data_IF_318314741953
#
_entry.id   IF_318314741953
#
_cell.length_a   1.000
_cell.length_b   1.000
_cell.length_c   1.000
_cell.angle_alpha   90.00
_cell.angle_beta   90.00
_cell.angle_gamma   90.00
#
_symmetry.space_group_name_H-M   'P 1'
#
loop_
_entity.id
_entity.type
_entity.pdbx_description
1 polymer ?
#
# COMPACT_ATOMS: atom_id res chain seq x y z
N UNK A 1 26.27 -26.08 -21.88
CA UNK A 1 25.23 -24.51 -22.15
C UNK A 1 25.63 -24.24 -20.69
N UNK A 2 25.88 -22.92 -20.54
CA UNK A 2 25.90 -22.29 -19.42
C UNK A 2 24.94 -21.99 -18.53
N UNK A 3 25.00 -22.38 -17.10
CA UNK A 3 22.97 -21.75 -16.31
C UNK A 3 23.59 -20.46 -17.09
N UNK A 4 22.42 -19.78 -17.67
CA UNK A 4 22.09 -18.20 -17.59
C UNK A 4 21.99 -17.74 -16.06
N UNK A 5 22.72 -16.65 -15.57
CA UNK A 5 22.65 -16.11 -14.01
C UNK A 5 21.59 -15.50 -13.96
N UNK A 6 20.39 -16.10 -12.39
CA UNK A 6 19.35 -15.94 -12.62
C UNK A 6 19.29 -13.79 -12.38
N UNK A 7 18.28 -13.34 -12.97
CA UNK A 7 18.67 -11.80 -13.02
C UNK A 7 18.61 -11.28 -11.58
N UNK A 8 19.49 -10.07 -11.18
CA UNK A 8 18.91 -8.98 -10.22
C UNK A 8 18.08 -8.79 -9.88
N UNK A 9 17.12 -8.61 -8.98
CA UNK A 9 15.99 -7.50 -8.67
C UNK A 9 16.74 -6.61 -8.27
N UNK A 10 16.43 -4.96 -8.90
CA UNK A 10 17.35 -3.79 -8.47
C UNK A 10 15.83 -3.43 -7.70
N UNK A 11 15.53 -2.67 -6.77
CA UNK A 11 14.88 -1.57 -6.39
C UNK A 11 15.29 -0.34 -6.29
N UNK A 12 14.06 0.61 -6.69
CA UNK A 12 14.57 2.22 -6.92
C UNK A 12 13.70 2.46 -5.89
N UNK A 13 13.97 3.19 -4.24
CA UNK A 13 12.99 3.68 -3.56
C UNK A 13 13.43 5.39 -3.22
N UNK A 14 13.00 5.93 -4.46
CA UNK A 14 13.84 7.71 -4.08
C UNK A 14 12.74 8.28 -3.30
N UNK A 15 11.82 7.67 -2.39
CA UNK A 15 10.75 8.67 -1.72
C UNK A 15 10.98 7.69 -0.34
N UNK A 16 11.56 6.93 -0.08
CA UNK A 16 11.87 6.45 1.20
C UNK A 16 11.87 7.52 2.24
N UNK A 17 11.01 7.56 3.35
CA UNK A 17 11.65 8.54 4.66
C UNK A 17 12.14 7.78 6.18
N UNK A 18 11.22 6.83 6.44
CA UNK A 18 11.10 5.86 7.66
C UNK A 18 10.88 4.41 7.17
N UNK A 19 11.49 3.81 8.50
CA UNK A 19 11.34 2.04 8.66
C UNK A 19 9.74 1.59 8.54
N UNK A 20 8.94 2.38 9.29
CA UNK A 20 7.67 2.51 9.69
C UNK A 20 6.83 2.80 8.49
N UNK A 21 7.46 3.09 7.33
CA UNK A 21 6.85 3.86 6.30
C UNK A 21 6.10 2.24 5.49
N UNK A 22 5.14 2.59 4.43
CA UNK A 22 4.65 1.44 3.53
C UNK A 22 6.05 0.94 3.21
N UNK A 23 6.33 1.99 2.26
CA UNK A 23 7.52 1.73 1.44
C UNK A 23 8.75 0.93 1.69
N UNK A 24 9.12 1.42 2.72
CA UNK A 24 10.47 0.24 3.60
C UNK A 24 9.76 -0.92 3.77
N UNK A 25 8.56 -1.51 4.09
CA UNK A 25 8.10 -2.88 4.44
C UNK A 25 7.66 -3.30 2.77
N UNK A 26 7.38 -2.84 2.24
CA UNK A 26 6.88 -3.16 0.92
C UNK A 26 8.41 -4.00 0.30
N UNK A 27 9.20 -3.21 0.23
CA UNK A 27 10.54 -3.34 -0.71
C UNK A 27 11.30 -4.37 0.35
N UNK A 28 11.03 -4.59 1.61
CA UNK A 28 11.08 -5.60 2.29
C UNK A 28 10.92 -7.23 1.50
N UNK A 29 9.14 -7.00 1.64
CA UNK A 29 8.85 -7.94 1.33
C UNK A 29 9.25 -8.43 0.05
N UNK A 30 9.40 -7.19 -1.31
CA UNK A 30 10.18 -7.71 -2.24
C UNK A 30 11.44 -8.48 -2.26
N UNK A 31 12.75 -8.08 -1.30
CA UNK A 31 13.44 -8.57 -1.23
C UNK A 31 13.07 -10.19 -0.37
N UNK A 32 12.13 -10.15 -0.21
CA UNK A 32 11.87 -11.51 0.77
C UNK A 32 11.53 -12.48 -0.44
N UNK A 33 10.46 -11.89 -0.88
CA UNK A 33 10.05 -12.79 -2.34
C UNK A 33 11.32 -13.19 -3.23
N UNK A 34 11.97 -12.02 -3.57
CA UNK A 34 13.69 -12.28 -4.20
C UNK A 34 14.33 -14.10 -3.76
N UNK A 35 14.26 -13.35 -2.33
CA UNK A 35 15.07 -14.64 -1.95
C UNK A 35 14.02 -15.74 -2.06
N UNK A 36 13.14 -16.26 -2.47
CA UNK A 36 12.07 -17.26 -2.40
C UNK A 36 12.27 -17.85 -3.48
N UNK A 37 12.45 -17.05 -4.21
CA UNK A 37 13.19 -17.19 -6.01
C UNK A 37 14.42 -17.36 -6.19
N UNK A 38 15.23 -17.45 -5.09
CA UNK A 38 16.63 -17.71 -5.36
C UNK A 38 17.19 -16.78 -6.62
N UNK A 39 17.10 -15.53 -6.26
CA UNK A 39 17.19 -14.31 -7.18
C UNK A 39 17.70 -13.51 -6.39
N UNK A 40 19.28 -12.72 -6.84
CA UNK A 40 19.61 -11.96 -5.81
C UNK A 40 19.13 -10.70 -5.76
N UNK A 41 19.02 -9.92 -4.79
CA UNK A 41 18.09 -8.49 -4.52
C UNK A 41 19.62 -7.33 -4.17
N UNK A 42 18.88 -5.96 -4.64
CA UNK A 42 19.59 -4.69 -4.07
C UNK A 42 18.54 -3.92 -4.43
N UNK A 43 18.51 -2.59 -3.67
CA UNK A 43 17.82 -1.38 -3.42
C UNK A 43 18.77 -0.05 -3.77
N UNK A 44 18.43 0.88 -3.99
CA UNK A 44 18.72 2.24 -4.23
C UNK A 44 17.50 3.23 -3.52
N UNK A 45 18.02 4.10 -2.16
CA UNK A 45 17.36 4.52 -1.03
C UNK A 45 18.08 5.50 -0.97
N UNK A 46 17.38 7.11 -0.21
CA UNK A 46 18.03 8.32 0.01
C UNK A 46 19.09 8.35 0.82
N UNK A 47 19.49 9.07 0.15
CA UNK A 47 21.39 9.24 1.40
C UNK A 47 20.79 9.96 2.91
N UNK A 48 19.54 10.94 2.96
CA UNK A 48 18.96 11.53 4.50
C UNK A 48 18.49 10.23 4.81
N UNK A 49 18.33 8.43 4.43
CA UNK A 49 17.81 8.08 5.38
C UNK A 49 18.89 7.71 6.41
N UNK A 50 18.78 7.78 7.65
CA UNK A 50 19.35 7.62 8.87
C UNK A 50 19.27 6.65 9.64
N UNK A 51 18.17 5.66 9.58
CA UNK A 51 17.99 4.76 10.41
C UNK A 51 18.67 3.62 10.64
N UNK A 52 18.99 3.40 11.74
CA UNK A 52 19.90 2.07 11.72
C UNK A 52 19.63 0.55 11.21
N UNK A 53 20.45 -0.25 11.32
CA UNK A 53 19.77 -1.57 10.68
C UNK A 53 19.17 -1.61 9.16
N UNK A 54 19.80 -1.05 8.07
CA UNK A 54 19.56 -0.88 6.77
C UNK A 54 20.14 -2.37 6.13
N UNK A 55 19.54 -3.19 5.46
CA UNK A 55 20.00 -4.46 4.70
C UNK A 55 21.43 -4.11 3.82
N UNK A 56 22.44 -4.94 4.24
CA UNK A 56 23.77 -4.44 3.48
C UNK A 56 23.69 -4.39 1.79
N UNK A 57 22.50 -5.02 1.27
CA UNK A 57 22.39 -4.55 0.22
C UNK A 57 21.43 -3.78 -0.64
N UNK A 58 21.46 -2.98 0.67
CA UNK A 58 20.86 -1.22 0.15
C UNK A 58 21.78 0.02 -0.04
N UNK A 59 21.29 0.66 -1.05
CA UNK A 59 22.84 1.61 -1.15
C UNK A 59 22.34 3.25 -1.16
N UNK A 60 22.41 3.67 -0.10
CA UNK A 60 22.06 5.38 0.11
C UNK A 60 22.99 6.52 -1.37
N UNK A 61 22.13 6.37 -2.87
CA UNK A 61 22.70 6.89 -3.91
C UNK A 61 21.26 7.93 -4.08
N UNK A 62 20.49 7.97 -3.62
CA UNK A 62 19.27 9.43 -4.25
C UNK A 62 19.58 10.70 -3.42
N UNK A 63 20.01 11.67 -3.67
CA UNK A 63 20.17 12.67 -2.84
C UNK A 63 19.24 13.65 -2.28
N UNK A 64 19.04 13.86 -1.31
CA UNK A 64 17.97 15.00 -0.31
C UNK A 64 17.31 15.79 -1.30
N UNK A 65 16.40 15.96 -2.01
CA UNK A 65 16.42 16.95 -2.91
C UNK A 65 14.81 18.06 -1.89
N UNK A 66 15.60 18.86 -1.70
CA UNK A 66 14.32 19.63 -0.75
C UNK A 66 13.65 20.17 -2.47
N UNK A 67 12.87 19.84 -2.44
CA UNK A 67 11.66 20.26 -3.37
C UNK A 67 11.50 21.94 -3.92
N UNK A 68 11.92 22.53 -3.11
CA UNK A 68 12.22 24.22 -3.72
C UNK A 68 12.42 24.77 -5.22
N UNK A 69 12.70 23.64 -5.77
CA UNK A 69 13.08 23.95 -7.23
C UNK A 69 12.81 22.84 -8.35
N UNK A 70 11.33 22.63 -8.91
CA UNK A 70 10.93 21.08 -9.23
C UNK A 70 11.61 20.78 -10.95
N UNK A 71 12.38 22.40 -11.59
CA UNK A 71 13.10 22.03 -12.52
C UNK A 71 14.21 21.07 -12.01
N UNK A 72 15.20 22.16 -11.62
CA UNK A 72 16.64 20.91 -10.82
C UNK A 72 15.91 19.74 -10.12
N UNK A 73 14.84 19.86 -9.71
CA UNK A 73 14.72 17.95 -8.82
C UNK A 73 14.68 16.70 -9.99
N UNK A 74 14.00 17.49 -11.22
CA UNK A 74 13.92 16.61 -12.59
C UNK A 74 15.85 16.23 -13.30
N UNK A 75 16.40 17.39 -13.04
CA UNK A 75 17.88 17.16 -13.72
C UNK A 75 18.67 16.06 -12.64
N UNK A 76 18.68 16.44 -11.06
CA UNK A 76 19.62 15.80 -10.41
C UNK A 76 18.86 14.19 -10.55
N UNK A 77 17.65 14.14 -10.35
CA UNK A 77 17.07 12.23 -10.55
C UNK A 77 17.56 11.86 -11.40
N UNK A 78 17.25 12.47 -13.17
CA UNK A 78 17.98 12.52 -13.99
C UNK A 78 19.53 11.41 -13.82
N UNK A 79 20.10 12.38 -13.24
CA UNK A 79 21.55 12.00 -13.26
C UNK A 79 22.08 10.83 -12.10
N UNK A 80 20.99 11.01 -10.86
CA UNK A 80 21.14 9.03 -10.60
C UNK A 80 20.42 8.37 -10.91
N UNK A 81 19.15 8.18 -11.75
CA UNK A 81 18.80 7.41 -12.19
C UNK A 81 19.84 6.66 -13.42
N UNK A 82 20.37 7.64 -14.13
CA UNK A 82 21.47 7.19 -14.64
C UNK A 82 22.75 7.18 -14.81
N UNK A 83 23.31 6.98 -13.61
CA UNK A 83 24.54 6.40 -12.67
C UNK A 83 24.04 5.10 -12.38
N UNK A 84 23.01 5.05 -11.76
CA UNK A 84 22.72 3.87 -11.31
C UNK A 84 22.11 2.71 -12.52
N UNK A 85 22.00 3.20 -14.14
CA UNK A 85 21.98 2.51 -15.38
C UNK A 85 23.32 2.24 -15.90
N UNK A 86 24.13 3.21 -16.03
CA UNK A 86 25.26 3.28 -16.34
C UNK A 86 26.19 1.92 -15.63
N UNK A 87 25.94 1.82 -14.39
CA UNK A 87 26.50 1.08 -13.87
C UNK A 87 27.02 -0.88 -14.60
N UNK A 88 27.88 -1.20 -15.02
CA UNK A 88 28.48 -2.34 -15.92
C UNK A 88 28.31 -3.16 -14.76
N UNK A 89 27.18 -4.68 -15.50
CA UNK A 89 26.91 -5.84 -14.40
C UNK A 89 27.28 -6.77 -15.39
N UNK A 90 27.57 -7.70 -14.71
CA UNK A 90 27.53 -9.18 -15.70
C UNK A 90 26.08 -10.18 -15.68
N UNK A 91 25.61 -9.42 -14.84
CA UNK A 91 24.09 -10.10 -14.67
C UNK A 91 22.81 -9.41 -14.98
N UNK A 92 21.68 -9.92 -15.81
CA UNK A 92 20.30 -9.43 -16.12
C UNK A 92 20.29 -8.87 -15.26
N UNK A 93 19.45 -6.99 -15.28
CA UNK A 93 19.18 -6.42 -14.21
C UNK A 93 17.46 -6.16 -14.25
N UNK A 94 16.59 -6.45 -13.39
CA UNK A 94 15.43 -5.80 -13.79
C UNK A 94 14.91 -4.81 -12.01
N UNK A 95 14.70 -3.49 -12.95
CA UNK A 95 14.47 -3.02 -11.92
C UNK A 95 13.22 -2.96 -11.25
N UNK A 96 12.59 -2.50 -10.15
CA UNK A 96 11.05 -2.47 -9.46
C UNK A 96 10.85 -0.96 -8.75
N UNK A 97 10.18 -0.42 -9.40
CA UNK A 97 9.79 0.92 -8.90
C UNK A 97 8.38 0.93 -8.45
N UNK A 98 8.47 1.14 -7.35
CA UNK A 98 6.65 1.59 -6.63
C UNK A 98 5.96 2.37 -6.53
N UNK A 99 6.91 3.43 -6.01
CA UNK A 99 6.21 4.42 -5.66
C UNK A 99 7.11 5.70 -6.03
N UNK A 100 6.51 6.61 -6.96
CA UNK A 100 6.89 8.10 -7.12
C UNK A 100 6.35 9.27 -7.50
N UNK A 101 6.93 10.13 -8.02
CA UNK A 101 5.92 11.29 -7.78
C UNK A 101 5.88 11.89 -9.72
N UNK A 102 5.69 12.65 -10.44
CA UNK A 102 5.64 12.67 -11.40
C UNK A 102 6.98 13.65 -12.43
N UNK A 103 7.97 14.41 -11.09
CA UNK A 103 8.85 14.69 -11.67
C UNK A 103 9.95 13.35 -11.48
N UNK A 104 9.39 12.42 -11.00
CA UNK A 104 11.10 11.19 -10.82
C UNK A 104 10.51 10.45 -11.83
N UNK A 105 9.09 10.58 -12.26
CA UNK A 105 8.89 9.44 -13.32
C UNK A 105 9.21 10.08 -14.96
N UNK A 106 8.96 11.46 -14.92
CA UNK A 106 10.24 12.26 -16.09
C UNK A 106 11.13 11.48 -15.91
N UNK A 107 12.23 12.04 -14.91
CA UNK A 107 13.63 11.49 -14.87
C UNK A 107 13.57 10.60 -14.92
N UNK A 108 12.88 9.64 -14.31
CA UNK A 108 12.93 7.95 -14.96
C UNK A 108 12.96 7.42 -16.54
N UNK A 109 11.93 8.66 -16.60
CA UNK A 109 11.52 8.13 -18.63
C UNK A 109 12.82 8.27 -18.92
N UNK A 110 13.50 10.05 -18.95
CA UNK A 110 15.04 10.44 -19.75
C UNK A 110 15.86 9.28 -19.61
N UNK A 111 15.94 9.13 -18.19
CA UNK A 111 17.38 7.79 -17.72
C UNK A 111 16.91 6.61 -18.95
N UNK A 112 15.95 6.21 -18.35
CA UNK A 112 15.84 4.73 -19.39
C UNK A 112 15.53 5.19 -21.24
N UNK A 113 15.55 6.34 -21.66
CA UNK A 113 15.94 6.41 -23.16
C UNK A 113 17.33 6.42 -23.36
N UNK A 114 18.16 7.19 -22.17
CA UNK A 114 19.49 7.85 -22.46
C UNK A 114 20.27 6.62 -21.87
N UNK A 115 20.22 5.66 -21.00
CA UNK A 115 21.50 5.33 -20.18
C UNK A 115 20.72 4.10 -20.05
N UNK A 116 19.83 3.44 -20.00
CA UNK A 116 19.22 1.70 -19.36
C UNK A 116 19.78 0.99 -20.95
N UNK A 117 20.37 -0.36 -20.38
CA UNK A 117 21.43 -1.03 -21.18
C UNK A 117 20.21 -2.17 -21.46
N UNK A 118 20.15 -2.53 -22.97
CA UNK A 118 19.31 -3.67 -24.05
C UNK A 118 19.17 -4.51 -23.00
N UNK A 119 20.10 -5.10 -21.91
CA UNK A 119 20.26 -6.03 -21.12
C UNK A 119 18.79 -6.28 -19.86
N UNK A 120 18.62 -5.31 -19.38
CA UNK A 120 17.99 -4.27 -18.26
C UNK A 120 16.16 -4.43 -18.67
N UNK A 121 15.70 -4.56 -17.81
CA UNK A 121 14.02 -4.60 -18.05
C UNK A 121 13.53 -4.18 -16.43
N UNK A 122 12.56 -3.24 -16.94
CA UNK A 122 11.75 -2.30 -16.11
C UNK A 122 10.30 -2.54 -15.49
N UNK A 123 10.28 -2.91 -13.98
CA UNK A 123 8.79 -3.40 -13.48
C UNK A 123 8.23 -1.83 -12.77
N UNK A 124 6.75 -1.50 -13.43
CA UNK A 124 6.68 -0.12 -12.78
C UNK A 124 4.80 -0.42 -11.93
N UNK A 125 4.73 -0.59 -10.54
CA UNK A 125 3.87 -0.33 -9.90
C UNK A 125 2.66 0.25 -9.95
N UNK A 126 1.54 1.17 -10.68
CA UNK A 126 0.55 1.72 -11.13
C UNK A 126 -0.07 1.82 -9.61
N UNK A 127 0.11 2.55 -8.76
CA UNK A 127 -1.39 2.44 -7.99
C UNK A 127 -2.11 3.89 -7.49
N UNK A 128 -1.97 4.79 -8.35
CA UNK A 128 -2.42 5.62 -8.61
C UNK A 128 -3.58 5.42 -9.31
N UNK A 129 -4.68 6.32 -9.27
CA UNK A 129 -6.32 6.64 -10.40
C UNK A 129 -5.41 7.17 -11.44
N UNK A 130 -6.17 7.36 -12.56
CA UNK A 130 -6.10 7.91 -13.35
C UNK A 130 -6.65 9.17 -13.42
N UNK A 131 -7.66 10.18 -12.38
CA UNK A 131 -8.23 11.12 -12.30
C UNK A 131 -7.31 11.39 -11.37
N UNK A 132 -6.24 10.89 -10.29
CA UNK A 132 -6.10 11.71 -9.69
C UNK A 132 -4.60 12.43 -9.87
N UNK A 133 -3.82 11.77 -10.87
CA UNK A 133 -3.13 12.28 -11.97
C UNK A 133 -2.70 12.96 -13.32
N UNK A 134 -1.92 13.33 -13.66
CA UNK A 134 -1.85 14.02 -14.45
C UNK A 134 -1.55 12.97 -16.02
N UNK A 135 -3.12 11.85 -16.07
CA UNK A 135 -2.90 11.21 -17.06
C UNK A 135 -2.71 11.13 -18.52
N UNK A 136 -2.72 12.91 -19.11
CA UNK A 136 -2.02 12.93 -20.36
C UNK A 136 -0.81 12.48 -20.01
N UNK A 137 1.01 13.33 -19.15
CA UNK A 137 1.70 13.27 -19.19
C UNK A 137 2.28 11.53 -18.52
N UNK A 138 1.56 10.84 -17.64
CA UNK A 138 1.75 9.53 -17.14
C UNK A 138 1.63 8.44 -18.90
N UNK A 139 0.30 8.80 -19.26
CA UNK A 139 0.37 8.09 -20.47
C UNK A 139 1.43 7.91 -21.78
N UNK A 140 2.21 9.88 -21.77
CA UNK A 140 3.06 9.82 -22.88
C UNK A 140 4.24 9.41 -22.46
N UNK A 141 4.74 9.20 -20.59
CA UNK A 141 5.90 8.88 -20.83
C UNK A 141 5.83 7.36 -20.47
N UNK A 142 4.72 6.75 -20.47
CA UNK A 142 4.54 5.12 -20.54
C UNK A 142 4.86 4.80 -21.68
N UNK A 143 4.33 5.59 -22.72
CA UNK A 143 4.30 5.42 -24.41
C UNK A 143 5.97 5.72 -24.61
N UNK A 144 6.80 6.26 -24.07
CA UNK A 144 8.22 6.90 -24.51
C UNK A 144 9.24 5.47 -24.09
N UNK A 145 8.62 5.39 -22.48
CA UNK A 145 9.45 4.10 -21.97
C UNK A 145 9.15 2.77 -22.60
N UNK A 146 8.08 2.22 -23.30
CA UNK A 146 7.71 1.46 -23.75
C UNK A 146 8.36 1.28 -25.43
N UNK A 147 8.36 2.20 -26.06
CA UNK A 147 8.64 2.44 -27.51
C UNK A 147 10.15 1.84 -27.05
N UNK A 148 11.04 2.66 -26.16
CA UNK A 148 12.15 2.01 -25.64
C UNK A 148 12.74 0.17 -25.48
N UNK A 149 11.92 -0.02 -24.45
CA UNK A 149 12.25 -1.32 -23.66
C UNK A 149 10.96 -2.29 -24.83
N UNK A 150 9.95 -2.29 -25.44
CA UNK A 150 9.15 -3.22 -25.66
C UNK A 150 8.94 -3.92 -24.71
N UNK A 151 9.05 -5.08 -25.13
CA UNK A 151 8.60 -6.28 -24.02
C UNK A 151 9.35 -6.44 -22.69
N UNK A 152 10.41 -5.33 -22.26
CA UNK A 152 10.90 -5.03 -20.92
C UNK A 152 10.59 -4.17 -20.06
N UNK A 153 9.06 -3.78 -20.67
CA UNK A 153 8.57 -2.84 -19.96
C UNK A 153 7.42 -3.59 -18.80
N UNK A 154 7.08 -4.04 -18.03
CA UNK A 154 6.30 -4.30 -17.05
C UNK A 154 5.39 -3.48 -16.58
N UNK A 155 3.66 -3.07 -16.34
CA UNK A 155 3.52 -3.01 -16.01
C UNK A 155 2.88 -3.58 -14.65
N UNK A 156 2.42 -3.19 -13.35
CA UNK A 156 1.91 -4.34 -12.60
C UNK A 156 0.91 -2.58 -11.60
N UNK A 157 -0.06 -3.65 -11.04
CA UNK A 157 -0.91 -2.87 -9.80
C UNK A 157 -1.22 -3.66 -9.12
N UNK A 158 -1.94 -3.44 -7.88
CA UNK A 158 -2.33 -3.96 -6.66
C UNK A 158 -3.42 -3.71 -6.44
N UNK A 159 -4.66 -3.27 -7.79
CA UNK A 159 -6.02 -3.39 -7.82
C UNK A 159 -6.17 -3.87 -8.76
N UNK A 160 -7.13 -4.88 -8.92
CA UNK A 160 -7.72 -5.33 -10.30
C UNK A 160 -8.64 -4.02 -10.87
N UNK A 161 -9.73 -3.13 -9.84
CA UNK A 161 -10.14 -1.91 -10.66
C UNK A 161 -9.22 -0.91 -11.46
N UNK A 162 -7.81 -1.20 -10.55
CA UNK A 162 -6.64 -0.07 -11.40
C UNK A 162 -6.12 -0.72 -12.78
N UNK A 163 -5.98 -2.25 -12.62
CA UNK A 163 -5.90 -2.70 -14.10
C UNK A 163 -6.54 -2.77 -15.34
N UNK A 164 -8.09 -2.84 -14.55
CA UNK A 164 -8.83 -2.84 -15.82
C UNK A 164 -8.57 -1.22 -16.30
N UNK A 165 -8.65 -0.12 -15.74
CA UNK A 165 -8.49 1.17 -15.96
C UNK A 165 -6.86 1.31 -16.67
N UNK A 166 -5.78 1.07 -16.67
CA UNK A 166 -4.37 1.97 -16.80
C UNK A 166 -4.40 0.17 -18.28
N UNK A 167 -4.91 -1.03 -18.07
CA UNK A 167 -5.00 -1.64 -19.17
C UNK A 167 -5.58 -0.92 -20.57
N UNK A 168 -6.97 -0.19 -20.41
CA UNK A 168 -7.37 0.28 -21.19
C UNK A 168 -7.18 1.74 -21.78
N UNK A 169 -6.43 2.36 -20.96
CA UNK A 169 -6.12 3.58 -21.10
C UNK A 169 -4.66 3.53 -21.92
N UNK A 170 -3.52 2.55 -21.53
CA UNK A 170 -2.14 2.44 -22.04
C UNK A 170 -2.19 1.08 -23.04
N UNK A 171 -3.52 0.74 -23.47
CA UNK A 171 -3.56 -0.46 -24.92
C UNK A 171 -2.56 -1.37 -24.45
N UNK A 172 -2.30 -2.02 -23.20
CA UNK A 172 -1.08 -3.07 -23.18
C UNK A 172 -1.98 -3.74 -22.16
N UNK A 173 -1.16 -5.33 -21.89
CA UNK A 173 -0.75 -5.38 -20.21
C UNK A 173 -0.47 -5.10 -19.03
N UNK A 174 -1.04 -5.43 -17.96
CA UNK A 174 -0.41 -4.39 -16.98
C UNK A 174 -1.05 -5.73 -15.83
N UNK A 175 -0.29 -6.20 -15.04
CA UNK A 175 -0.39 -7.57 -14.39
C UNK A 175 -0.91 -7.31 -12.66
N UNK A 176 -1.86 -7.76 -12.08
CA UNK A 176 -2.34 -7.67 -11.09
C UNK A 176 -1.00 -8.32 -10.35
N UNK A 177 -0.87 -7.79 -9.19
CA UNK A 177 0.22 -8.29 -8.34
C UNK A 177 -0.44 -8.30 -6.85
N UNK A 178 -0.08 -9.41 -5.72
CA UNK A 178 -0.35 -8.79 -4.28
C UNK A 178 0.24 -8.07 -3.56
N UNK A 179 -0.27 -7.57 -2.58
CA UNK A 179 -0.02 -6.42 -1.38
C UNK A 179 1.23 -7.39 -0.67
N UNK A 180 2.64 -7.49 -0.77
CA UNK A 180 3.28 -8.42 0.01
C UNK A 180 3.37 -8.39 1.34
N UNK A 181 3.23 -7.47 2.21
CA UNK A 181 3.57 -7.19 3.39
C UNK A 181 2.67 -7.58 4.66
N UNK A 182 1.96 -8.82 4.45
CA UNK A 182 0.82 -9.15 5.55
C UNK A 182 1.57 -10.49 6.53
N UNK A 183 3.04 -10.57 6.20
CA UNK A 183 3.59 -11.78 6.74
C UNK A 183 3.27 -11.77 8.60
N UNK A 184 3.09 -11.02 8.89
CA UNK A 184 2.73 -10.79 10.66
C UNK A 184 1.76 -11.20 10.53
N UNK A 185 0.83 -11.00 10.20
CA UNK A 185 -0.32 -11.23 10.45
C UNK A 185 -1.28 -12.80 10.37
N UNK A 186 -0.29 -13.64 10.89
CA UNK A 186 -0.81 -15.39 10.72
C UNK A 186 -1.37 -15.75 11.83
N UNK A 187 -1.50 -14.44 13.41
CA UNK A 187 -2.40 -14.52 14.73
C UNK A 187 -3.75 -15.68 14.10
N UNK A 188 -4.22 -16.55 15.15
CA UNK A 188 -5.54 -16.62 15.26
C UNK A 188 -6.08 -15.13 15.58
N UNK A 189 -7.82 -15.70 14.79
CA UNK A 189 -8.78 -14.60 15.22
C UNK A 189 -8.77 -14.28 17.02
N UNK A 190 -8.15 -13.21 17.02
CA UNK A 190 -8.67 -12.38 18.55
C UNK A 190 -10.17 -12.76 18.80
N UNK A 191 -10.24 -13.88 19.59
CA UNK A 191 -11.68 -13.68 20.24
C UNK A 191 -11.76 -12.29 20.99
N UNK A 192 -13.04 -12.25 20.94
CA UNK A 192 -13.50 -10.92 21.58
C UNK A 192 -13.82 -11.41 22.66
N UNK A 193 -12.91 -10.47 23.52
CA UNK A 193 -12.63 -10.87 25.26
C UNK A 193 -13.02 -10.04 26.22
N UNK A 194 -13.40 -8.30 25.96
CA UNK A 194 -13.24 -7.50 26.34
C UNK A 194 -15.00 -7.12 26.53
N UNK A 195 -15.38 -6.52 27.57
CA UNK A 195 -17.06 -6.38 27.42
C UNK A 195 -17.02 -5.18 26.57
N UNK A 196 -16.27 -4.28 26.21
CA UNK A 196 -16.22 -2.93 25.34
C UNK A 196 -15.91 -3.49 24.10
N UNK A 197 -16.55 -3.19 23.02
CA UNK A 197 -15.73 -3.24 21.39
C UNK A 197 -14.76 -2.18 21.36
N UNK A 198 -13.72 -2.53 21.21
CA UNK A 198 -12.60 -1.82 20.46
C UNK A 198 -12.05 -1.37 19.01
N UNK A 199 -12.53 -0.43 19.04
CA UNK A 199 -12.78 0.46 17.83
C UNK A 199 -11.37 0.70 17.70
N UNK A 200 -10.51 0.82 16.20
CA UNK A 200 -9.79 1.54 16.08
C UNK A 200 -9.44 2.47 14.68
N UNK A 201 -9.42 3.48 14.68
CA UNK A 201 -8.89 4.35 13.29
C UNK A 201 -7.17 4.59 13.22
N UNK A 202 -6.71 3.87 12.10
CA UNK A 202 -5.48 3.57 12.12
C UNK A 202 -4.40 4.95 11.09
N UNK A 203 -3.58 5.32 11.84
CA UNK A 203 -2.29 5.79 11.24
C UNK A 203 -3.39 7.42 11.03
N UNK A 204 -1.96 8.15 10.10
CA UNK A 204 -2.52 9.43 10.66
C UNK A 204 -3.45 10.52 10.62
N UNK A 205 -4.09 11.20 11.20
CA UNK A 205 -5.54 11.93 10.54
C UNK A 205 -5.08 12.78 9.72
N UNK A 206 -6.26 12.50 8.28
CA UNK A 206 -5.80 13.31 7.46
C UNK A 206 -7.46 13.65 6.79
N UNK A 207 -7.75 14.43 5.86
CA UNK A 207 -9.20 14.24 5.65
C UNK A 207 -8.97 13.01 4.49
N UNK A 208 -8.44 12.70 3.54
CA UNK A 208 -8.65 11.70 2.64
C UNK A 208 -8.85 10.12 3.35
N UNK A 209 -8.39 10.34 4.65
CA UNK A 209 -8.95 9.27 5.74
C UNK A 209 -10.36 9.21 6.40
N UNK A 210 -10.74 10.10 6.15
CA UNK A 210 -12.41 10.15 6.95
C UNK A 210 -12.36 11.35 7.99
N UNK A 211 -11.10 11.68 8.16
CA UNK A 211 -10.88 12.92 9.51
C UNK A 211 -12.28 13.27 10.11
N UNK A 212 -13.30 14.13 9.25
CA UNK A 212 -14.34 14.49 9.87
C UNK A 212 -15.45 13.81 9.87
N UNK A 213 -15.69 12.42 9.52
CA UNK A 213 -16.15 11.40 9.84
C UNK A 213 -15.87 11.04 11.14
N UNK A 214 -14.73 10.89 11.57
CA UNK A 214 -14.22 10.23 13.21
C UNK A 214 -14.13 10.84 13.98
N UNK A 215 -14.20 12.68 13.69
CA UNK A 215 -14.81 13.78 14.30
C UNK A 215 -16.00 13.46 14.81
N UNK A 216 -16.72 13.60 13.72
CA UNK A 216 -18.44 13.30 13.85
C UNK A 216 -18.77 12.21 15.06
N UNK A 217 -18.44 11.09 14.83
CA UNK A 217 -18.42 9.82 15.38
C UNK A 217 -18.31 10.25 16.87
N UNK A 218 -17.14 11.09 17.17
CA UNK A 218 -16.60 11.39 18.74
C UNK A 218 -17.48 11.68 19.40
N UNK A 219 -18.59 12.92 18.41
CA UNK A 219 -19.45 13.28 19.07
C UNK A 219 -20.73 13.06 18.82
N UNK A 220 -21.22 11.63 18.71
CA UNK A 220 -22.45 11.19 18.52
C UNK A 220 -23.14 10.37 19.69
N UNK A 221 -24.38 11.12 19.98
CA UNK A 221 -24.84 10.39 21.34
C UNK A 221 -25.58 8.97 20.60
N UNK A 222 -25.04 8.37 20.90
CA UNK A 222 -25.73 6.43 20.93
C UNK A 222 -25.97 6.09 21.89
N UNK A 223 -27.02 5.52 22.32
CA UNK A 223 -27.18 4.54 23.66
C UNK A 223 -26.36 3.80 23.82
N UNK A 224 -25.82 3.12 23.31
CA UNK A 224 -24.96 2.17 23.34
C UNK A 224 -22.98 2.44 23.55
N UNK A 225 -23.10 3.88 23.24
CA UNK A 225 -21.91 4.69 22.95
C UNK A 225 -20.82 4.26 23.94
N UNK A 226 -21.64 3.48 25.67
CA UNK A 226 -20.82 3.64 26.57
C UNK A 226 -19.86 2.58 26.59
N UNK A 227 -20.45 1.18 25.51
CA UNK A 227 -19.74 -0.18 25.41
C UNK A 227 -18.51 0.15 24.33
N UNK A 228 -18.63 0.94 23.72
CA UNK A 228 -17.30 1.65 22.82
C UNK A 228 -16.32 2.05 23.22
N UNK A 229 -15.12 1.63 22.79
CA UNK A 229 -13.56 2.25 23.13
C UNK A 229 -13.28 2.69 21.53
N UNK A 230 -12.95 4.19 21.22
CA UNK A 230 -12.62 4.20 19.75
C UNK A 230 -11.07 4.40 20.20
N UNK A 231 -9.97 3.99 19.59
CA UNK A 231 -8.51 3.84 19.30
C UNK A 231 -8.21 4.91 17.69
N UNK A 232 -7.70 6.02 18.68
CA UNK A 232 -7.07 7.10 17.51
C UNK A 232 -5.64 7.96 17.85
N UNK A 233 -5.48 8.65 16.81
CA UNK A 233 -3.93 8.81 17.07
C UNK A 233 -4.18 10.24 18.01
N UNK A 234 -2.89 10.88 18.56
CA UNK A 234 -2.95 11.86 19.59
C UNK A 234 -2.81 13.02 18.91
N UNK A 235 -2.83 13.10 17.77
CA UNK A 235 -2.99 14.11 16.63
C UNK A 235 -3.86 14.34 15.96
N UNK A 236 -5.26 13.80 16.50
CA UNK A 236 -6.65 14.28 16.35
C UNK A 236 -6.81 15.35 16.56
N UNK A 237 -7.21 16.37 15.97
CA UNK A 237 -8.15 17.42 16.56
C UNK A 237 -9.40 17.08 17.37
N UNK A 238 -9.50 16.84 18.60
CA UNK A 238 -10.97 16.78 19.34
C UNK A 238 -10.28 17.41 20.86
N UNK A 239 -9.57 17.34 20.81
CA UNK A 239 -9.84 18.06 22.13
C UNK A 239 -10.66 19.08 22.79
N UNK A 240 -11.26 19.56 21.91
CA UNK A 240 -12.82 20.51 22.57
C UNK A 240 -13.62 19.99 22.16
N UNK A 241 -14.09 18.64 21.73
CA UNK A 241 -15.13 18.19 21.92
C UNK A 241 -15.81 17.79 22.72
N UNK A 242 -17.17 17.75 23.17
CA UNK A 242 -17.72 16.88 23.94
C UNK A 242 -17.91 15.52 23.85
N UNK A 243 -17.34 14.39 24.41
CA UNK A 243 -17.07 13.12 23.26
C UNK A 243 -18.28 12.39 24.30
N UNK A 244 -18.89 11.47 23.63
CA UNK A 244 -19.74 10.59 23.87
C UNK A 244 -19.77 9.32 24.01
N UNK A 245 -18.29 9.10 24.13
CA UNK A 245 -17.33 7.58 23.85
C UNK A 245 -16.32 7.69 24.29
N UNK A 246 -15.36 6.34 25.19
CA UNK A 246 -14.07 6.48 25.34
C UNK A 246 -13.37 6.30 24.68
N UNK A 247 -12.68 7.09 24.55
CA UNK A 247 -11.02 7.41 24.22
C UNK A 247 -9.75 7.06 23.90
N UNK A 248 -9.11 6.06 23.54
CA UNK A 248 -7.64 5.72 23.44
C UNK A 248 -6.57 6.52 22.61
N UNK A 249 -6.21 7.74 22.87
CA UNK A 249 -4.68 8.48 22.47
C UNK A 249 -3.60 7.76 22.03
N UNK A 250 -3.22 7.49 21.14
CA UNK A 250 -1.94 6.55 20.90
C UNK A 250 -0.89 7.41 19.65
N UNK A 251 -0.05 7.11 19.68
CA UNK A 251 1.30 8.27 18.33
C UNK A 251 0.23 7.53 17.46
N UNK A 252 0.59 9.15 16.65
CA UNK A 252 0.55 8.92 15.27
C UNK A 252 1.51 8.15 14.72
N UNK A 253 2.48 8.15 15.26
CA UNK A 253 3.62 7.19 14.23
C UNK A 253 4.38 6.07 15.51
N UNK A 254 3.72 4.60 14.93
CA UNK A 254 3.63 3.72 15.56
C UNK A 254 5.02 3.20 15.09
N UNK A 255 6.01 1.81 16.26
CA UNK A 255 6.45 0.97 16.10
C UNK A 255 6.00 0.15 15.06
N UNK A 256 6.63 -0.78 14.45
CA UNK A 256 5.95 -1.80 13.83
C UNK A 256 5.30 -2.88 14.70
N UNK A 257 5.86 -2.99 15.84
CA UNK A 257 5.42 -3.95 17.25
C UNK A 257 4.30 -3.29 17.88
N UNK A 258 3.93 -1.97 17.91
CA UNK A 258 3.18 -1.42 18.55
C UNK A 258 1.61 -1.28 17.43
N UNK A 259 2.15 -0.90 15.97
CA UNK A 259 1.06 -1.43 15.15
C UNK A 259 0.49 -2.60 15.44
N UNK A 260 1.16 -3.22 15.29
CA UNK A 260 1.08 -5.49 15.31
C UNK A 260 0.01 -5.59 16.60
N UNK A 261 0.41 -4.68 17.67
CA UNK A 261 -0.39 -5.03 19.12
C UNK A 261 -1.53 -4.18 18.60
N UNK A 262 -1.80 -3.30 18.62
CA UNK A 262 -3.20 -2.09 18.29
C UNK A 262 -3.92 -3.32 17.16
N UNK A 263 -3.46 -3.69 16.05
CA UNK A 263 -3.88 -3.96 15.07
C UNK A 263 -5.07 -5.56 16.01
N UNK A 264 -4.11 -6.43 16.58
CA UNK A 264 -4.34 -7.52 17.08
C UNK A 264 -5.46 -7.23 18.66
N UNK A 265 -4.71 -6.13 19.07
CA UNK A 265 -5.85 -5.88 19.97
C UNK A 265 -7.34 -5.51 20.12
N UNK A 266 -7.54 -4.54 18.67
CA UNK A 266 -8.57 -4.60 18.40
C UNK A 266 -10.00 -4.93 17.77
N UNK A 267 -11.04 -5.02 17.72
CA UNK A 267 -12.25 -5.82 17.43
C UNK A 267 -12.78 -5.57 15.87
N UNK A 268 -12.72 -4.11 15.87
CA UNK A 268 -13.11 -3.44 14.54
C UNK A 268 -12.58 -2.18 14.11
N UNK A 269 -11.71 -2.24 12.67
CA UNK A 269 -11.14 -1.17 12.25
C UNK A 269 -12.16 -0.02 11.34
N UNK A 270 -12.43 0.69 11.52
CA UNK A 270 -12.62 2.36 10.77
C UNK A 270 -11.91 2.51 9.32
N UNK A 271 -12.14 2.21 8.61
CA UNK A 271 -11.53 2.94 7.37
C UNK A 271 -12.90 3.77 6.47
N UNK A 272 -13.09 5.10 6.80
CA UNK A 272 -13.72 6.27 6.38
C UNK A 272 -13.17 6.93 5.13
N UNK A 273 -12.67 6.10 4.29
CA UNK A 273 -11.96 6.74 3.51
C UNK A 273 -12.48 7.58 2.22
N UNK A 274 -12.08 8.55 1.86
CA UNK A 274 -13.02 9.56 0.64
C UNK A 274 -13.08 8.49 -0.05
N UNK A 275 -13.95 8.48 -0.82
CA UNK A 275 -14.48 7.40 -2.09
C UNK A 275 -14.00 8.19 -3.51
N UNK A 276 -13.92 9.23 -3.24
CA UNK A 276 -12.97 10.02 -4.69
C UNK A 276 -11.37 9.59 -4.58
N UNK A 277 -10.97 9.55 -3.38
CA UNK A 277 -9.95 9.23 -3.73
C UNK A 277 -9.25 7.58 -3.76
N UNK A 278 -10.32 6.77 -3.14
CA UNK A 278 -9.91 5.67 -3.03
C UNK A 278 -10.77 4.70 -3.45
N UNK A 279 -11.68 5.63 -4.73
CA UNK A 279 -12.47 4.66 -5.59
C UNK A 279 -11.82 3.41 -6.43
N UNK A 280 -10.36 3.24 -6.57
CA UNK A 280 -9.44 2.70 -7.61
C UNK A 280 -8.31 2.15 -6.45
N UNK A 281 -7.51 3.29 -5.44
CA UNK A 281 -6.77 3.05 -4.52
C UNK A 281 -7.00 2.02 -3.53
N UNK A 282 -5.65 1.58 -3.55
CA UNK A 282 -5.56 0.29 -2.68
C UNK A 282 -5.11 0.73 -1.09
N UNK A 283 -5.45 -0.30 -0.07
CA UNK A 283 -5.03 0.13 1.38
C UNK A 283 -4.55 -0.88 1.95
N UNK A 284 -3.24 -0.89 2.24
CA UNK A 284 -2.40 -2.01 3.02
C UNK A 284 -3.30 -2.18 4.31
N UNK A 285 -3.77 -1.70 4.96
CA UNK A 285 -4.22 -1.16 6.58
C UNK A 285 -5.42 -2.16 6.34
N UNK A 286 -6.24 -1.97 5.26
CA UNK A 286 -7.31 -2.85 4.90
C UNK A 286 -7.26 -4.20 4.60
N UNK A 287 -5.78 -4.58 4.10
CA UNK A 287 -5.73 -6.38 3.85
C UNK A 287 -5.00 -6.26 4.70
N UNK A 288 -3.95 -5.57 5.70
CA UNK A 288 -3.61 -6.04 6.74
C UNK A 288 -4.58 -6.64 8.25
N UNK A 289 -5.65 -5.95 7.83
CA UNK A 289 -6.68 -5.97 9.04
C UNK A 289 -7.94 -6.96 8.31
N UNK A 290 -7.99 -7.60 7.36
CA UNK A 290 -8.40 -8.87 7.17
C UNK A 290 -7.96 -9.85 6.96
N UNK A 291 -6.84 -9.69 7.27
CA UNK A 291 -5.71 -10.94 6.92
C UNK A 291 -5.28 -10.87 8.85
N UNK A 292 -6.03 -10.44 9.47
CA UNK A 292 -5.83 -10.31 10.79
C UNK A 292 -7.07 -10.74 11.11
N UNK A 293 -7.95 -11.08 10.66
CA UNK A 293 -9.28 -11.41 10.82
C UNK A 293 -10.24 -10.30 11.28
N UNK A 294 -9.90 -8.93 11.10
CA UNK A 294 -11.27 -8.19 11.67
C UNK A 294 -11.91 -7.87 10.86
N UNK A 295 -12.79 -7.17 11.30
CA UNK A 295 -14.40 -6.73 10.91
C UNK A 295 -13.96 -5.10 10.46
N UNK A 296 -13.86 -5.08 9.27
CA UNK A 296 -13.35 -3.72 8.69
C UNK A 296 -14.68 -2.61 8.04
N UNK A 297 -14.68 -1.81 9.01
CA UNK A 297 -15.92 -0.60 8.41
C UNK A 297 -15.41 0.42 7.14
N UNK A 298 -16.54 0.37 6.56
CA UNK A 298 -15.80 1.70 5.15
C UNK A 298 -17.00 2.46 4.78
N UNK A 299 -16.33 2.92 3.76
CA UNK A 299 -17.43 3.75 2.82
C UNK A 299 -17.77 3.21 1.49
N UNK A 300 -19.01 3.92 0.74
CA UNK A 300 -19.44 2.82 -0.32
C UNK A 300 -18.47 3.80 -1.46
N UNK A 301 -18.90 2.78 -2.59
CA UNK A 301 -18.00 3.58 -3.84
C UNK A 301 -16.32 3.85 -3.62
N UNK A 302 -15.50 2.94 -2.54
CA UNK A 302 -14.13 2.85 -2.47
C UNK A 302 -14.07 1.55 -3.06
N UNK A 303 -12.57 1.28 -3.54
CA UNK A 303 -11.89 0.12 -3.97
C UNK A 303 -12.55 -0.80 -2.54
N UNK A 304 -12.27 -0.16 -1.03
CA UNK A 304 -12.56 -1.43 -0.14
C UNK A 304 -13.89 -1.62 -0.06
N UNK A 305 -14.82 -0.91 -0.64
CA UNK A 305 -16.17 -1.48 -0.76
C UNK A 305 -16.38 -2.51 -1.59
N UNK A 306 -15.66 -1.99 -2.85
CA UNK A 306 -15.84 -3.42 -3.92
C UNK A 306 -15.29 -4.84 -3.61
N UNK A 307 -14.31 -4.59 -3.01
CA UNK A 307 -13.74 -5.69 -2.03
C UNK A 307 -14.48 -6.51 -1.26
N UNK A 308 -15.52 -5.80 -0.42
CA UNK A 308 -16.26 -6.11 0.70
C UNK A 308 -17.12 -6.92 -0.13
N UNK A 309 -17.86 -6.23 -1.56
CA UNK A 309 -18.91 -6.87 -2.02
C UNK A 309 -18.69 -8.11 -2.74
N UNK A 310 -17.75 -8.36 -2.73
CA UNK A 310 -17.02 -9.46 -3.58
C UNK A 310 -17.19 -10.70 -3.37
N UNK A 311 -17.32 -10.27 -1.34
CA UNK A 311 -17.34 -11.82 -0.82
C UNK A 311 -18.65 -11.68 0.55
N UNK A 312 -19.91 -10.88 -0.59
CA UNK A 312 -21.24 -10.62 0.13
C UNK A 312 -20.91 -9.78 1.76
N UNK A 313 -20.02 -9.28 1.78
CA UNK A 313 -19.84 -7.65 2.92
C UNK A 313 -20.67 -6.96 2.79
N UNK A 314 -21.64 -6.55 2.04
CA UNK A 314 -22.69 -5.45 1.81
C UNK A 314 -22.53 -4.56 3.46
N UNK A 315 -23.47 -4.81 4.37
CA UNK A 315 -23.21 -5.03 5.34
C UNK A 315 -21.62 -4.04 6.27
N UNK A 316 -21.16 -4.24 5.96
CA UNK A 316 -19.72 -3.92 6.30
C UNK A 316 -19.26 -2.10 5.61
N UNK A 317 -20.48 -2.01 4.73
CA UNK A 317 -20.74 -0.45 3.95
C UNK A 317 -21.24 0.42 4.36
N UNK A 318 -21.25 0.62 5.94
CA UNK A 318 -22.22 2.12 6.25
C UNK A 318 -22.16 2.98 6.18
N UNK A 319 -23.11 3.73 6.42
CA UNK A 319 -23.47 5.28 6.69
C UNK A 319 -22.94 5.72 7.48
N UNK A 320 -22.19 6.61 7.53
CA UNK A 320 -21.55 6.97 8.27
C UNK A 320 -21.78 8.64 9.28
N UNK A 321 -23.08 8.94 8.51
CA UNK A 321 -23.39 9.71 8.90
C UNK A 321 -25.60 9.31 9.91
N UNK A 322 -25.26 8.35 10.01
CA UNK A 322 -26.16 7.07 10.97
C UNK A 322 -26.17 7.81 12.57
N UNK A 323 -27.05 8.36 12.71
CA UNK A 323 -27.43 8.87 14.26
C UNK A 323 -26.84 7.42 15.16
N UNK A 324 -27.73 6.60 14.80
CA UNK A 324 -27.41 5.30 15.32
C UNK A 324 -26.45 3.96 14.83
N UNK A 325 -25.88 4.84 14.62
CA UNK A 325 -23.98 4.00 14.07
C UNK A 325 -23.46 2.95 15.39
N UNK A 326 -23.16 3.44 16.12
CA UNK A 326 -23.16 2.76 17.21
C UNK A 326 -24.17 1.24 17.67
N UNK A 327 -25.08 1.30 17.84
CA UNK A 327 -26.37 0.58 17.78
C UNK A 327 -26.28 -0.12 16.52
N UNK A 328 -25.92 0.02 15.35
CA UNK A 328 -25.89 -0.90 14.31
C UNK A 328 -24.46 -1.59 13.93
N UNK A 329 -23.34 -0.89 14.06
CA UNK A 329 -22.18 -1.79 14.90
C UNK A 329 -22.23 -2.87 15.54
N UNK A 330 -23.23 -2.64 16.94
CA UNK A 330 -23.56 -3.57 17.54
C UNK A 330 -23.87 -4.66 17.19
N UNK A 331 -25.31 -4.56 16.33
CA UNK A 331 -25.96 -5.77 15.61
C UNK A 331 -25.08 -6.59 14.87
N UNK A 332 -24.16 -5.37 13.65
CA UNK A 332 -23.35 -6.45 12.84
C UNK A 332 -22.11 -7.13 13.27
N UNK A 333 -21.50 -7.16 14.71
CA UNK A 333 -20.58 -7.38 15.16
C UNK A 333 -20.92 -8.93 16.17
N UNK A 334 -22.24 -9.38 16.34
CA UNK A 334 -22.94 -10.26 16.91
C UNK A 334 -23.68 -11.21 15.66
N UNK A 335 -23.17 -10.42 14.30
CA UNK A 335 -23.97 -11.25 13.50
C UNK A 335 -23.21 -12.64 12.84
N UNK A 336 -23.57 -13.67 13.29
CA UNK A 336 -22.32 -15.33 12.85
C UNK A 336 -23.04 -15.03 11.64
N UNK A 337 -23.39 -15.15 10.65
CA UNK A 337 -23.14 -14.70 9.08
C UNK A 337 -22.16 -14.27 8.72
N UNK A 338 -21.72 -12.54 8.90
CA UNK A 338 -21.06 -12.03 8.41
C UNK A 338 -19.48 -12.65 9.33
N UNK A 339 -19.43 -13.06 10.61
CA UNK A 339 -18.35 -13.51 10.92
C UNK A 339 -17.42 -14.45 9.93
N UNK A 340 -18.83 -15.75 9.17
CA UNK A 340 -18.59 -16.74 8.19
C UNK A 340 -18.07 -16.45 7.26
N UNK A 341 -18.37 -14.92 6.34
CA UNK A 341 -18.35 -14.34 5.20
C UNK A 341 -16.43 -13.72 5.55
N UNK A 342 -16.49 -12.76 6.78
CA UNK A 342 -14.98 -12.51 7.04
C UNK A 342 -14.11 -13.68 6.80
N UNK A 343 -14.17 -14.85 7.11
CA UNK A 343 -13.17 -15.83 7.85
C UNK A 343 -13.14 -16.42 6.38
N UNK A 344 -14.27 -16.51 5.32
CA UNK A 344 -13.96 -16.70 3.81
C UNK A 344 -12.91 -15.58 3.07
N UNK A 345 -13.21 -14.37 3.61
CA UNK A 345 -12.54 -13.53 2.92
C UNK A 345 -11.30 -13.45 3.32
N UNK A 346 -11.23 -13.65 4.72
CA UNK A 346 -9.71 -13.38 5.34
C UNK A 346 -8.29 -14.89 4.54
N UNK A 347 -9.14 -15.99 4.79
CA UNK A 347 -8.51 -17.13 3.83
C UNK A 347 -8.27 -16.62 2.89
N UNK A 348 -9.06 -16.29 1.48
CA UNK A 348 -8.42 -15.84 0.46
C UNK A 348 -7.35 -14.85 0.49
N UNK A 349 -7.52 -13.47 1.18
CA UNK A 349 -7.00 -12.64 1.18
C UNK A 349 -5.34 -13.11 1.61
N UNK A 350 -5.04 -14.12 2.73
CA UNK A 350 -3.97 -14.67 3.26
C UNK A 350 -3.24 -15.47 2.10
N UNK A 351 -4.46 -16.01 1.65
CA UNK A 351 -3.36 -16.82 0.47
C UNK A 351 -2.89 -16.34 -0.88
N UNK A 352 -3.70 -15.20 -1.39
CA UNK A 352 -3.68 -13.89 -1.98
C UNK A 352 -2.81 -13.25 -2.04
N UNK A 353 -2.67 -12.20 -1.09
CA UNK A 353 -1.58 -11.50 -0.49
C UNK A 353 -0.79 -11.44 0.26
N UNK A 354 0.09 -12.08 0.04
CA UNK A 354 1.18 -12.77 0.98
C UNK A 354 2.55 -12.52 0.23
N UNK A 355 3.93 -13.05 0.37
CA UNK A 355 4.99 -12.84 0.00
C UNK A 355 5.35 -13.67 -1.55
N UNK A 356 5.16 -15.15 -0.40
CA UNK A 356 4.86 -16.03 -1.02
C UNK A 356 4.28 -16.14 -2.34
N UNK A 357 3.08 -15.97 -2.48
CA UNK A 357 1.53 -15.56 -3.43
C UNK A 357 2.56 -14.40 -4.52
N UNK A 358 3.22 -13.40 -4.22
CA UNK A 358 3.72 -12.24 -4.33
C UNK A 358 5.08 -12.65 -5.58
N UNK A 359 5.84 -13.65 -5.23
CA UNK A 359 7.11 -14.39 -4.98
C UNK A 359 6.85 -15.16 -6.66
N UNK A 360 5.69 -15.99 -6.48
CA UNK A 360 5.10 -17.07 -7.83
C UNK A 360 4.99 -16.14 -8.91
N UNK A 361 3.82 -14.87 -8.20
CA UNK A 361 3.78 -14.20 -9.49
C UNK A 361 4.45 -13.04 -9.94
N UNK A 362 5.59 -12.79 -9.23
CA UNK A 362 6.74 -12.07 -9.78
C UNK A 362 7.70 -13.04 -10.92
N UNK A 363 7.90 -14.53 -10.28
CA UNK A 363 8.47 -15.80 -11.25
C UNK A 363 7.60 -15.53 -12.51
N UNK A 364 5.99 -15.64 -12.47
CA UNK A 364 6.18 -15.64 -13.39
C UNK A 364 6.25 -14.28 -14.46
N UNK A 365 5.90 -13.53 -13.88
CA UNK A 365 6.37 -12.03 -14.95
C UNK A 365 7.65 -12.33 -15.17
N UNK A 366 8.68 -12.41 -14.33
CA UNK A 366 10.04 -13.09 -14.97
C UNK A 366 10.39 -13.93 -16.23
N UNK A 367 9.41 -14.54 -16.10
CA UNK A 367 9.33 -15.84 -17.57
C UNK A 367 8.92 -15.15 -18.51
N UNK A 368 8.41 -13.89 -18.25
CA UNK A 368 7.53 -13.20 -20.15
C UNK A 368 8.73 -12.26 -20.26
N UNK A 369 9.44 -11.91 -19.65
CA UNK A 369 10.76 -11.10 -19.92
C UNK A 369 12.03 -11.82 -20.94
#
# INVERSE_FOLDING_TARGET
MCKSSKPIIYSLIPNLRTIEGHDYIYHLSVQQAAKINNMPFAASIPCAFTQPDLPSNWEKKFSNIINRYKSISIFIRLREFSKIFQKKQERNRVFFLESFNTYEFVALALSVLFSMNKKESLLLLLRYDLSLIRKRTYLTIIKLISWKLKKKLVLLTDSDLLMKSWQKACKRPVHLVPIPHTVHMMSPPTIWKEDKCLCWWPGEPRKAKGLSTIQQLCTLHDPISSKMKLILSEETPIASMKQSLTLTLISGRLSRADYLHWLHKCDVVFLPYDPKIYANGTSGIFVEAICAGKMVLVKDKSWLAYELKRFELDQLIVDWENPYFFSHLNTLRDDSSIKKKLEKMRKAYRNFHSVESFAKTLKVILELL
#
